data_IF_606253503130
#
_entry.id   IF_606253503130
#
_cell.length_a   1.000
_cell.length_b   1.000
_cell.length_c   1.000
_cell.angle_alpha   90.00
_cell.angle_beta   90.00
_cell.angle_gamma   90.00
#
_symmetry.space_group_name_H-M   'P 1'
#
loop_
_entity.id
_entity.type
_entity.pdbx_description
1 polymer ?
#
# COMPACT_ATOMS: atom_id res chain seq x y z
N UNK A 1 -14.34 -6.03 -28.35
CA UNK A 1 -13.24 -5.17 -28.13
C UNK A 1 -13.31 -3.69 -27.90
N UNK A 2 -13.69 -3.24 -26.78
CA UNK A 2 -14.00 -1.95 -26.45
C UNK A 2 -12.58 -1.48 -26.91
N UNK A 3 -12.10 -0.68 -27.30
CA UNK A 3 -10.81 0.38 -27.85
C UNK A 3 -10.87 1.02 -26.73
N UNK A 4 -9.77 0.90 -25.81
CA UNK A 4 -9.58 1.40 -24.51
C UNK A 4 -9.13 2.95 -25.01
N UNK A 5 -10.05 3.79 -24.81
CA UNK A 5 -9.52 5.22 -25.03
C UNK A 5 -8.77 5.78 -24.42
N UNK A 6 -7.87 6.24 -24.86
CA UNK A 6 -6.07 6.44 -24.09
C UNK A 6 -6.66 7.42 -23.16
N UNK A 7 -6.67 7.32 -22.26
CA UNK A 7 -6.53 7.95 -21.17
C UNK A 7 -5.37 9.36 -20.86
N UNK A 8 -6.08 10.42 -20.58
CA UNK A 8 -4.49 11.14 -19.98
C UNK A 8 -4.31 10.98 -18.53
N UNK A 9 -3.16 10.06 -18.35
CA UNK A 9 -3.30 9.97 -16.85
C UNK A 9 -2.99 11.77 -16.04
N UNK A 10 -2.46 12.05 -16.44
CA UNK A 10 -2.66 14.05 -16.04
C UNK A 10 -4.01 14.41 -15.58
N UNK A 11 -4.81 14.03 -16.94
CA UNK A 11 -6.09 14.43 -16.54
C UNK A 11 -6.93 14.02 -15.25
N UNK A 12 -6.43 12.46 -15.18
CA UNK A 12 -6.94 11.24 -14.32
C UNK A 12 -6.50 11.83 -12.71
N UNK A 13 -5.20 12.28 -12.86
CA UNK A 13 -4.42 12.50 -11.00
C UNK A 13 -5.56 13.70 -11.10
N UNK A 14 -5.17 14.74 -11.77
CA UNK A 14 -6.43 15.47 -11.31
C UNK A 14 -7.48 15.75 -10.60
N UNK A 15 -8.36 14.90 -11.65
CA UNK A 15 -9.73 14.85 -11.78
C UNK A 15 -10.07 13.54 -10.13
N UNK A 16 -8.73 12.87 -9.91
CA UNK A 16 -8.65 12.42 -8.29
C UNK A 16 -8.72 13.62 -6.72
N UNK A 17 -7.20 14.60 -7.31
CA UNK A 17 -7.31 15.66 -6.37
C UNK A 17 -8.80 16.93 -6.68
N UNK A 18 -9.23 16.68 -7.67
CA UNK A 18 -10.61 17.41 -7.53
C UNK A 18 -12.00 16.68 -6.83
N UNK A 19 -12.08 15.50 -7.40
CA UNK A 19 -13.32 14.52 -7.17
C UNK A 19 -13.24 13.57 -6.43
N UNK A 20 -13.33 12.74 -7.82
CA UNK A 20 -12.46 10.81 -7.08
C UNK A 20 -12.70 10.24 -8.45
N UNK A 21 -12.27 9.63 -8.33
CA UNK A 21 -11.71 8.62 -9.28
C UNK A 21 -11.80 6.87 -9.11
N UNK A 22 -12.09 6.11 -10.04
CA UNK A 22 -11.96 5.09 -10.15
C UNK A 22 -10.79 4.24 -10.73
N UNK A 23 -10.31 3.16 -10.16
CA UNK A 23 -9.40 2.53 -11.04
C UNK A 23 -9.62 1.02 -10.53
N UNK A 24 -9.29 -0.06 -11.43
CA UNK A 24 -8.82 -1.29 -11.91
C UNK A 24 -7.97 -1.53 -10.86
N UNK A 25 -7.96 -2.37 -9.57
CA UNK A 25 -6.33 -2.92 -8.78
C UNK A 25 -6.91 -4.54 -9.24
N UNK A 26 -7.63 -5.04 -9.83
CA UNK A 26 -7.99 -6.97 -9.70
C UNK A 26 -6.50 -7.65 -9.88
N UNK A 27 -5.37 -6.89 -10.36
CA UNK A 27 -3.91 -7.37 -10.46
C UNK A 27 -2.99 -7.22 -9.12
N UNK A 28 -3.60 -6.69 -7.93
CA UNK A 28 -3.40 -7.24 -6.11
C UNK A 28 -3.90 -8.47 -5.87
N UNK A 29 -3.16 -8.84 -4.98
CA UNK A 29 -3.52 -10.12 -4.82
C UNK A 29 -4.45 -10.33 -3.68
N UNK A 30 -4.98 -11.49 -3.23
CA UNK A 30 -6.40 -11.86 -2.62
C UNK A 30 -5.72 -13.22 -1.99
N UNK A 31 -5.56 -13.06 -0.72
CA UNK A 31 -5.51 -14.45 0.09
C UNK A 31 -5.87 -14.39 1.12
N UNK A 32 -7.23 -15.68 0.64
CA UNK A 32 -8.40 -16.11 2.01
C UNK A 32 -7.84 -17.18 3.25
N UNK A 33 -7.56 -16.47 4.37
CA UNK A 33 -6.85 -17.35 5.37
C UNK A 33 -8.57 -17.96 6.55
N UNK A 34 -8.50 -19.26 5.99
CA UNK A 34 -9.68 -19.99 6.87
C UNK A 34 -9.30 -21.01 8.14
N UNK A 35 -10.44 -21.36 9.14
CA UNK A 35 -9.31 -22.38 10.24
C UNK A 35 -9.38 -21.34 11.39
N UNK A 36 -9.17 -21.86 12.64
CA UNK A 36 -9.42 -21.35 14.18
C UNK A 36 -8.17 -20.52 14.37
N UNK A 37 -7.29 -20.84 14.21
CA UNK A 37 -5.85 -20.02 13.92
C UNK A 37 -5.48 -18.76 13.18
N UNK A 38 -6.30 -18.80 12.03
CA UNK A 38 -5.96 -17.70 11.42
C UNK A 38 -5.31 -16.75 11.68
N UNK A 39 -5.85 -15.89 13.03
CA UNK A 39 -5.33 -14.87 12.69
C UNK A 39 -4.27 -15.05 13.65
N UNK A 40 -4.06 -16.35 14.67
CA UNK A 40 -2.95 -16.20 15.48
C UNK A 40 -1.44 -16.48 14.90
N UNK A 41 -1.76 -17.06 13.58
CA UNK A 41 -0.65 -17.51 12.76
C UNK A 41 0.03 -15.69 12.10
N UNK A 42 -1.33 -14.84 11.52
CA UNK A 42 -1.13 -13.65 11.11
C UNK A 42 -0.48 -13.18 12.33
N UNK A 43 -0.60 -13.23 13.82
CA UNK A 43 0.06 -12.66 14.27
C UNK A 43 1.24 -12.99 15.29
N UNK A 44 1.80 -13.79 14.81
CA UNK A 44 2.95 -14.77 14.86
C UNK A 44 3.92 -14.04 14.38
N UNK A 45 3.43 -13.82 12.81
CA UNK A 45 4.08 -13.30 11.40
C UNK A 45 4.49 -12.22 11.21
N UNK A 46 3.61 -11.50 11.63
CA UNK A 46 3.44 -9.65 11.22
C UNK A 46 3.84 -8.60 11.91
N UNK A 47 3.75 -8.12 12.05
CA UNK A 47 4.12 -6.34 12.70
C UNK A 47 3.36 -5.72 13.64
N UNK A 48 1.58 -6.02 13.21
CA UNK A 48 0.58 -5.41 13.61
C UNK A 48 0.05 -6.20 14.75
N UNK A 49 -1.03 -5.53 15.81
CA UNK A 49 -1.45 -6.49 16.91
C UNK A 49 -2.56 -7.16 16.00
N UNK A 50 -3.23 -8.24 15.59
CA UNK A 50 -4.18 -8.83 14.97
C UNK A 50 -4.96 -9.34 15.76
N UNK A 51 -4.97 -9.65 17.19
CA UNK A 51 -5.39 -10.61 18.16
C UNK A 51 -6.38 -9.88 19.05
N UNK A 52 -6.58 -8.25 18.20
CA UNK A 52 -7.56 -8.29 18.96
C UNK A 52 -9.00 -7.53 17.66
N UNK A 53 -8.86 -7.96 17.01
CA UNK A 53 -9.42 -7.47 15.62
C UNK A 53 -10.99 -7.96 16.04
N UNK A 54 -11.83 -7.02 16.29
CA UNK A 54 -13.28 -7.66 15.72
C UNK A 54 -13.57 -7.93 13.93
N UNK A 55 -14.92 -8.71 14.04
CA UNK A 55 -15.47 -8.55 12.82
C UNK A 55 -15.86 -7.16 11.87
N UNK A 56 -15.04 -6.98 11.06
CA UNK A 56 -15.47 -5.67 10.28
C UNK A 56 -14.12 -4.65 10.35
N UNK A 57 -13.54 -5.06 11.23
CA UNK A 57 -12.25 -4.36 11.27
C UNK A 57 -11.10 -4.95 10.24
N UNK A 58 -10.24 -4.00 9.58
CA UNK A 58 -9.35 -4.59 8.76
C UNK A 58 -7.91 -3.84 9.43
N UNK A 59 -6.66 -4.26 9.56
CA UNK A 59 -5.24 -4.12 9.73
C UNK A 59 -4.35 -4.00 8.90
N UNK A 60 -3.43 -2.81 8.57
CA UNK A 60 -2.27 -2.57 7.78
C UNK A 60 -1.39 -3.47 8.91
N UNK A 61 -0.59 -4.53 8.32
CA UNK A 61 0.91 -5.11 8.67
C UNK A 61 2.04 -5.84 7.82
N UNK A 62 3.20 -5.75 7.98
CA UNK A 62 4.10 -6.52 7.39
C UNK A 62 4.30 -7.25 7.99
N UNK A 63 4.22 -8.53 6.47
CA UNK A 63 5.05 -9.94 6.83
C UNK A 63 6.65 -9.61 6.72
N UNK A 64 7.65 -9.85 7.59
CA UNK A 64 9.14 -9.86 7.58
C UNK A 64 9.71 -10.92 8.36
N UNK A 65 10.96 -11.16 7.67
CA UNK A 65 11.60 -12.15 8.21
C UNK A 65 12.31 -12.25 9.41
N UNK A 66 12.64 -13.42 9.45
CA UNK A 66 13.69 -13.31 11.38
C UNK A 66 14.59 -11.81 11.68
N UNK A 67 15.27 -11.28 10.25
CA UNK A 67 15.97 -10.38 10.01
C UNK A 67 15.31 -8.65 9.84
N UNK A 68 13.63 -9.06 10.24
CA UNK A 68 12.69 -8.10 9.91
C UNK A 68 12.74 -7.27 8.42
N UNK A 69 12.87 -8.27 7.38
CA UNK A 69 13.17 -7.73 5.91
C UNK A 69 11.25 -7.81 5.23
N UNK A 70 11.38 -6.69 4.96
CA UNK A 70 10.04 -6.97 4.23
C UNK A 70 9.72 -8.42 3.51
N UNK A 71 8.71 -9.05 3.59
CA UNK A 71 8.20 -9.78 3.33
C UNK A 71 7.21 -9.50 1.95
N UNK A 72 5.74 -8.79 2.57
CA UNK A 72 4.61 -8.07 2.16
C UNK A 72 4.10 -6.93 2.70
N UNK A 73 3.14 -5.88 2.61
CA UNK A 73 2.29 -5.24 2.93
C UNK A 73 1.35 -5.68 2.90
N UNK A 74 0.56 -5.77 4.09
CA UNK A 74 -0.76 -7.16 4.16
C UNK A 74 -1.70 -5.84 4.71
N UNK A 75 -2.69 -5.69 3.96
CA UNK A 75 -3.92 -5.36 4.51
C UNK A 75 -4.88 -6.79 4.93
N UNK A 76 -4.99 -6.97 6.38
CA UNK A 76 -6.28 -7.90 7.02
C UNK A 76 -7.14 -7.56 7.36
N UNK A 77 -7.92 -8.35 6.82
CA UNK A 77 -9.88 -8.14 6.90
C UNK A 77 -10.39 -9.39 8.04
N UNK A 78 -10.87 -8.84 8.73
CA UNK A 78 -11.52 -9.85 9.60
C UNK A 78 -12.78 -10.23 9.10
N UNK A 79 -13.31 -11.12 8.60
CA UNK A 79 -14.72 -11.49 7.93
C UNK A 79 -15.48 -12.00 9.57
N UNK A 80 -14.58 -12.32 10.50
CA UNK A 80 -15.45 -13.22 11.47
C UNK A 80 -15.09 -14.47 10.79
N UNK A 81 -15.24 -15.87 10.34
CA UNK A 81 -15.24 -17.15 10.05
C UNK A 81 -14.01 -16.93 9.63
N UNK A 82 -13.54 -15.96 8.53
CA UNK A 82 -12.36 -15.87 7.64
C UNK A 82 -11.32 -14.78 7.70
N UNK A 83 -10.48 -14.56 7.37
CA UNK A 83 -9.99 -13.25 6.87
C UNK A 83 -9.34 -13.13 5.61
N UNK A 84 -10.00 -12.22 5.25
CA UNK A 84 -8.92 -11.59 3.63
C UNK A 84 -8.24 -10.60 3.77
N UNK A 85 -6.55 -10.99 2.87
CA UNK A 85 -5.15 -10.52 3.08
C UNK A 85 -5.20 -10.15 2.02
N UNK A 86 -5.27 -8.75 1.94
CA UNK A 86 -4.65 -8.30 0.31
C UNK A 86 -3.16 -7.58 0.43
N UNK A 87 -2.75 -7.98 -0.98
CA UNK A 87 -0.89 -8.35 -1.13
C UNK A 87 -0.95 -7.15 -2.19
N UNK A 88 0.36 -7.32 -2.22
CA UNK A 88 1.27 -6.32 -3.25
C UNK A 88 0.80 -7.19 -4.73
N UNK A 89 0.79 -6.71 -5.76
CA UNK A 89 0.80 -7.66 -7.45
C UNK A 89 1.94 -8.35 -7.42
N UNK A 90 1.40 -9.69 -7.82
CA UNK A 90 2.36 -10.85 -8.17
C UNK A 90 2.63 -11.63 -7.00
N UNK A 91 2.46 -10.95 -5.43
CA UNK A 91 2.78 -11.94 -4.27
C UNK A 91 2.41 -12.89 -3.39
N UNK A 92 0.77 -13.06 -4.08
CA UNK A 92 0.01 -14.39 -3.56
C UNK A 92 0.89 -15.42 -3.23
N UNK A 93 1.96 -15.58 -4.28
CA UNK A 93 2.40 -17.26 -3.86
C UNK A 93 3.65 -17.10 -3.08
N UNK A 94 4.39 -15.86 -2.70
CA UNK A 94 5.17 -15.62 -2.16
C UNK A 94 4.82 -15.16 -0.66
N UNK A 95 3.66 -14.91 -0.56
CA UNK A 95 3.12 -14.86 0.96
C UNK A 95 2.25 -16.29 1.00
N UNK A 96 1.88 -16.99 0.81
CA UNK A 96 0.81 -18.54 1.08
C UNK A 96 2.42 -18.79 1.05
N UNK A 97 3.21 -19.24 0.50
CA UNK A 97 4.33 -19.99 0.93
C UNK A 97 5.00 -19.72 2.05
N UNK A 98 5.37 -18.28 2.10
CA UNK A 98 5.77 -17.71 3.64
C UNK A 98 5.15 -18.42 4.95
N UNK A 99 3.47 -18.23 4.56
CA UNK A 99 2.93 -18.13 5.67
C UNK A 99 3.10 -19.67 6.29
N UNK A 100 2.50 -20.93 5.09
CA UNK A 100 2.57 -22.19 5.22
C UNK A 100 3.91 -22.66 5.83
N UNK A 101 5.20 -22.22 5.81
CA UNK A 101 6.32 -22.82 6.23
C UNK A 101 6.08 -22.53 7.60
N UNK A 102 5.26 -21.56 8.20
CA UNK A 102 5.27 -21.67 9.52
C UNK A 102 4.16 -21.74 10.59
N UNK A 103 2.88 -23.00 9.97
CA UNK A 103 2.34 -23.41 10.09
C UNK A 103 2.73 -24.97 10.94
N UNK A 104 2.31 -24.86 12.26
CA UNK A 104 2.50 -26.30 13.12
C UNK A 104 1.76 -27.18 13.41
N UNK A 105 2.11 -28.32 13.21
CA UNK A 105 1.10 -29.07 13.29
C UNK A 105 -0.18 -29.30 13.74
N UNK A 106 -0.36 -28.55 14.99
CA UNK A 106 -1.14 -28.88 16.02
C UNK A 106 -1.92 -26.95 15.22
N UNK A 107 -1.51 -26.32 14.02
CA UNK A 107 -2.67 -25.23 13.94
C UNK A 107 -3.54 -25.46 13.10
N UNK A 108 -4.69 -24.76 13.00
CA UNK A 108 -5.65 -25.22 11.96
C UNK A 108 -6.02 -23.99 11.11
N UNK A 109 -5.05 -24.09 10.08
CA UNK A 109 -5.28 -22.34 9.74
C UNK A 109 -4.67 -22.92 8.20
N UNK A 110 -5.72 -22.38 7.23
CA UNK A 110 -5.14 -22.86 5.43
C UNK A 110 -5.19 -21.05 4.51
N UNK A 111 -4.09 -21.26 3.42
CA UNK A 111 -4.01 -19.79 3.01
C UNK A 111 -4.73 -20.52 1.59
N UNK A 112 -6.22 -19.86 1.09
CA UNK A 112 -5.82 -20.39 -0.20
C UNK A 112 -5.95 -18.67 -1.32
N UNK A 113 -5.67 -19.23 -2.30
CA UNK A 113 -5.74 -18.06 -3.77
C UNK A 113 -6.78 -17.38 -3.80
N UNK A 114 -6.95 -16.77 -3.54
CA UNK A 114 -8.91 -15.83 -4.03
C UNK A 114 -8.53 -14.62 -5.13
N UNK A 115 -7.88 -14.31 -6.05
CA UNK A 115 -7.38 -13.55 -6.95
C UNK A 115 -8.02 -13.59 -8.02
N UNK A 116 -8.75 -14.96 -8.61
CA UNK A 116 -9.48 -15.52 -9.25
C UNK A 116 -10.70 -15.32 -8.93
N UNK A 117 -10.95 -15.64 -8.01
CA UNK A 117 -12.64 -15.16 -7.22
C UNK A 117 -13.68 -13.95 -7.25
N UNK A 118 -12.34 -12.91 -7.01
CA UNK A 118 -12.40 -11.61 -6.34
C UNK A 118 -11.94 -10.89 -7.15
N UNK A 119 -12.50 -9.63 -7.51
CA UNK A 119 -11.74 -8.30 -8.50
C UNK A 119 -12.04 -7.43 -7.35
N UNK A 120 -10.94 -6.23 -7.55
CA UNK A 120 -10.76 -5.15 -6.49
C UNK A 120 -10.70 -3.96 -7.68
N UNK A 121 -11.44 -2.29 -6.98
CA UNK A 121 -11.20 -1.19 -7.23
C UNK A 121 -10.69 -0.66 -6.59
N UNK A 122 -9.87 0.20 -6.56
CA UNK A 122 -9.55 1.44 -5.76
C UNK A 122 -10.94 2.75 -6.06
N UNK A 123 -10.88 3.47 -5.28
CA UNK A 123 -11.68 4.94 -4.91
C UNK A 123 -10.88 5.76 -4.32
N UNK A 124 -10.44 6.72 -5.24
CA UNK A 124 -9.53 7.99 -4.75
C UNK A 124 -10.09 9.39 -4.88
N UNK A 125 -9.93 10.45 -3.63
CA UNK A 125 -10.40 11.84 -3.92
C UNK A 125 -11.11 12.53 -2.96
N UNK A 126 -11.79 13.53 -2.80
CA UNK A 126 -12.39 14.09 -1.51
C UNK A 126 -14.18 13.56 -2.14
N UNK A 127 -14.23 13.61 -3.00
CA UNK A 127 -15.42 13.35 -3.34
C UNK A 127 -15.63 11.49 -3.28
N UNK A 128 -14.95 10.81 -2.93
CA UNK A 128 -14.76 8.88 -3.02
C UNK A 128 -15.75 8.47 -2.15
N UNK A 129 -15.62 8.93 -0.73
CA UNK A 129 -16.80 8.52 0.34
C UNK A 129 -18.38 8.60 -0.22
N UNK A 130 -18.79 9.77 -1.01
CA UNK A 130 -19.70 9.80 -1.74
C UNK A 130 -19.95 8.98 -2.95
N UNK A 131 -19.27 8.91 -3.30
CA UNK A 131 -19.39 7.39 -4.62
C UNK A 131 -19.42 6.07 -3.92
N UNK A 132 -18.58 5.54 -3.10
CA UNK A 132 -18.66 4.22 -2.76
C UNK A 132 -20.19 4.39 -1.52
N UNK A 133 -20.31 5.12 -1.09
CA UNK A 133 -21.92 5.58 -0.89
C UNK A 133 -22.68 5.05 -1.20
N UNK A 134 -22.98 6.08 -2.62
CA UNK A 134 -23.72 5.60 -3.76
C UNK A 134 -24.11 4.17 -4.55
N UNK A 135 -22.66 3.31 -4.00
CA UNK A 135 -22.66 2.33 -4.38
C UNK A 135 -23.19 1.48 -3.43
N UNK A 136 -22.71 1.32 -2.29
CA UNK A 136 -23.03 0.55 -1.21
C UNK A 136 -23.40 1.51 -0.03
N UNK A 137 -24.26 1.50 0.53
CA UNK A 137 -25.13 1.96 1.60
C UNK A 137 -24.07 2.14 2.68
N UNK A 138 -24.40 3.15 3.33
CA UNK A 138 -23.42 3.24 4.59
C UNK A 138 -21.59 3.20 4.46
N UNK A 139 -20.99 3.24 2.94
CA UNK A 139 -19.68 3.41 3.07
C UNK A 139 -19.18 4.75 3.40
N UNK A 140 -19.80 5.54 3.13
CA UNK A 140 -19.33 7.05 3.70
C UNK A 140 -19.18 7.49 5.53
N UNK A 141 -19.70 6.33 6.03
CA UNK A 141 -19.77 6.38 7.38
C UNK A 141 -18.44 6.02 8.14
N UNK A 142 -17.98 4.47 7.09
CA UNK A 142 -16.79 3.93 7.71
C UNK A 142 -15.84 5.04 8.29
N UNK A 143 -15.15 4.81 8.78
CA UNK A 143 -13.84 5.36 9.72
C UNK A 143 -12.43 4.52 9.16
N UNK A 144 -11.22 5.15 9.03
CA UNK A 144 -9.86 4.52 8.59
C UNK A 144 -10.17 2.92 9.58
N UNK A 145 -9.48 1.94 8.80
CA UNK A 145 -9.77 0.38 8.84
C UNK A 145 -10.49 0.03 9.10
N UNK A 146 -11.66 0.25 9.11
CA UNK A 146 -12.89 -0.27 9.43
C UNK A 146 -13.64 -0.65 8.07
N UNK A 147 -14.14 -1.62 7.24
CA UNK A 147 -14.98 -1.93 6.11
C UNK A 147 -16.45 -2.43 6.44
N UNK A 148 -17.50 -2.81 5.06
CA UNK A 148 -18.58 -3.24 6.19
C UNK A 148 -18.98 -4.47 4.62
N UNK A 149 -19.54 -5.17 4.65
CA UNK A 149 -19.71 -6.42 3.72
C UNK A 149 -21.49 -6.30 3.34
N UNK A 150 -21.94 -5.80 2.46
CA UNK A 150 -23.38 -5.55 1.65
C UNK A 150 -23.43 -6.22 0.09
N UNK A 151 -24.66 -7.06 0.21
CA UNK A 151 -25.03 -7.26 -1.11
C UNK A 151 -23.77 -8.27 -1.76
N UNK A 152 -22.60 -8.55 -1.22
CA UNK A 152 -21.58 -9.70 -1.83
C UNK A 152 -20.57 -8.18 -2.35
N UNK A 153 -20.41 -7.03 -1.87
CA UNK A 153 -18.89 -6.34 -1.90
C UNK A 153 -19.05 -6.11 -0.62
N UNK A 154 -17.74 -6.20 -0.77
CA UNK A 154 -16.83 -5.43 0.89
C UNK A 154 -16.19 -3.67 0.19
N UNK A 155 -16.65 -3.18 1.11
CA UNK A 155 -15.76 -1.73 0.80
C UNK A 155 -15.22 -1.25 2.30
N UNK A 156 -13.95 -1.37 2.20
CA UNK A 156 -12.80 -1.09 2.99
C UNK A 156 -12.68 0.33 3.01
N UNK A 157 -12.55 1.62 3.63
CA UNK A 157 -12.33 2.69 4.25
C UNK A 157 -10.69 2.98 4.29
N UNK A 158 -9.79 2.43 3.50
CA UNK A 158 -8.51 2.39 3.49
C UNK A 158 -7.35 4.04 3.56
N UNK A 159 -6.42 3.41 2.97
CA UNK A 159 -5.41 5.04 3.44
C UNK A 159 -5.94 5.44 2.27
N UNK A 160 -5.70 6.99 2.44
CA UNK A 160 -5.96 7.88 1.26
C UNK A 160 -4.73 8.38 0.38
N UNK A 161 -5.04 8.47 -0.81
CA UNK A 161 -4.03 8.84 -1.67
C UNK A 161 -4.13 10.13 -2.40
N UNK A 162 -5.38 10.38 -2.32
CA UNK A 162 -5.87 12.17 -2.73
C UNK A 162 -7.07 12.87 -2.19
N UNK A 163 -7.10 12.36 -0.91
CA UNK A 163 -7.98 12.84 0.07
C UNK A 163 -8.76 11.36 0.76
N UNK A 164 -10.03 11.27 0.65
CA UNK A 164 -10.60 9.80 0.85
C UNK A 164 -9.71 8.92 -0.03
N UNK A 165 -9.84 7.75 0.56
CA UNK A 165 -9.65 6.03 0.43
C UNK A 165 -10.53 5.12 0.33
N UNK A 166 -11.02 4.23 -0.67
CA UNK A 166 -11.83 3.45 -0.54
C UNK A 166 -11.25 1.71 -1.20
N UNK A 167 -11.41 1.20 -0.91
CA UNK A 167 -10.98 0.01 -1.46
C UNK A 167 -12.19 -1.48 -1.66
N UNK A 168 -12.62 -1.42 -3.08
CA UNK A 168 -14.07 -2.40 -2.91
C UNK A 168 -13.86 -3.44 -3.54
N UNK A 169 -14.11 -4.71 -2.94
CA UNK A 169 -13.72 -6.31 -3.27
C UNK A 169 -15.03 -6.91 -3.22
N UNK A 170 -14.90 -7.21 -4.52
CA UNK A 170 -16.54 -8.49 -4.94
C UNK A 170 -16.50 -9.31 -5.91
N UNK A 171 -16.96 -10.36 -6.13
CA UNK A 171 -16.62 -11.56 -6.84
C UNK A 171 -16.16 -11.03 -8.11
N UNK A 172 -15.63 -11.41 -9.17
CA UNK A 172 -14.96 -11.14 -10.12
C UNK A 172 -16.32 -11.33 -11.41
N UNK A 173 -17.46 -11.51 -11.11
CA UNK A 173 -18.58 -11.12 -12.00
C UNK A 173 -19.25 -9.96 -11.61
N UNK A 174 -19.32 -9.51 -10.46
CA UNK A 174 -19.55 -8.14 -10.04
C UNK A 174 -18.76 -7.15 -10.42
N UNK A 175 -17.69 -7.05 -10.24
CA UNK A 175 -16.67 -5.90 -9.87
C UNK A 175 -16.69 -5.29 -11.04
N UNK A 176 -16.97 -5.12 -12.52
CA UNK A 176 -17.25 -4.43 -13.77
C UNK A 176 -18.33 -3.78 -13.53
N UNK A 177 -19.54 -3.93 -13.28
CA UNK A 177 -20.68 -3.80 -12.68
C UNK A 177 -20.51 -2.51 -11.36
N UNK A 178 -19.91 -3.21 -10.45
CA UNK A 178 -19.68 -1.81 -9.53
C UNK A 178 -18.67 -0.51 -9.98
N UNK A 179 -18.30 -0.93 -11.10
CA UNK A 179 -17.13 0.05 -11.57
C UNK A 179 -17.40 0.91 -12.25
N UNK A 180 -18.86 0.34 -13.23
CA UNK A 180 -19.76 1.14 -14.16
C UNK A 180 -20.46 2.04 -12.99
N UNK A 181 -21.07 1.54 -11.55
CA UNK A 181 -21.73 2.04 -10.69
C UNK A 181 -20.96 3.05 -10.35
N UNK A 182 -19.67 3.46 -9.82
CA UNK A 182 -18.93 4.17 -9.21
C UNK A 182 -18.79 5.15 -10.60
N UNK A 183 -19.07 4.99 -11.55
CA UNK A 183 -18.94 6.45 -13.10
C UNK A 183 -19.93 6.75 -13.09
N UNK A 184 -21.01 5.89 -12.88
CA UNK A 184 -22.35 6.85 -12.63
C UNK A 184 -22.55 7.08 -11.44
N UNK A 185 -21.95 7.81 -10.25
CA UNK A 185 -21.93 8.00 -9.41
C UNK A 185 -21.16 9.56 -9.58
N UNK A 186 -20.69 9.47 -10.75
CA UNK A 186 -19.64 10.31 -10.61
C UNK A 186 -17.79 10.43 -10.58
N UNK A 187 -17.49 9.25 -10.39
CA UNK A 187 -16.25 8.69 -10.53
C UNK A 187 -15.56 8.78 -11.91
N UNK A 188 -14.92 9.55 -12.06
CA UNK A 188 -13.86 9.75 -13.14
C UNK A 188 -13.32 7.93 -13.59
N UNK A 189 -13.02 7.14 -14.69
CA UNK A 189 -12.13 6.03 -14.83
C UNK A 189 -11.14 6.44 -14.77
N UNK A 190 -9.98 5.19 -14.40
CA UNK A 190 -8.57 6.10 -14.24
C UNK A 190 -8.12 5.10 -14.38
N UNK A 191 -6.69 5.21 -14.87
CA UNK A 191 -5.68 3.83 -14.78
C UNK A 191 -4.65 3.69 -13.93
N UNK A 192 -3.64 2.66 -14.48
CA UNK A 192 -2.43 2.25 -13.64
C UNK A 192 -1.29 3.54 -13.24
N UNK A 193 -1.41 4.37 -14.60
CA UNK A 193 -0.36 5.49 -14.88
C UNK A 193 -0.76 6.75 -13.94
N UNK A 194 -1.84 6.85 -13.23
CA UNK A 194 -2.64 7.59 -12.53
C UNK A 194 -2.60 7.53 -11.25
N UNK A 195 -2.80 5.91 -10.89
CA UNK A 195 -2.40 5.49 -9.65
C UNK A 195 -1.05 5.37 -9.11
N UNK A 196 0.11 5.26 -10.21
CA UNK A 196 1.19 5.47 -9.56
C UNK A 196 1.81 6.95 -9.16
N UNK A 197 1.55 7.78 -10.72
CA UNK A 197 0.87 9.04 -10.03
C UNK A 197 0.66 10.01 -8.32
N UNK A 198 -0.49 9.21 -8.02
CA UNK A 198 -1.30 9.51 -6.61
C UNK A 198 -0.53 8.70 -5.39
N UNK A 199 -0.01 7.27 -5.84
CA UNK A 199 0.92 7.02 -4.94
C UNK A 199 2.39 7.41 -4.34
N UNK A 200 2.74 7.87 -5.71
CA UNK A 200 4.11 8.72 -5.43
C UNK A 200 3.91 9.99 -4.55
N UNK A 201 2.79 10.67 -5.21
CA UNK A 201 2.77 12.20 -4.37
C UNK A 201 2.29 12.12 -2.80
N UNK A 202 1.24 10.81 -2.66
CA UNK A 202 1.06 10.32 -1.42
C UNK A 202 2.38 10.35 -0.28
N UNK A 203 3.52 9.72 -1.00
CA UNK A 203 4.69 9.11 -0.72
C UNK A 203 4.67 7.63 -0.07
N UNK A 204 3.58 6.79 -0.94
CA UNK A 204 3.22 5.73 -0.84
C UNK A 204 3.61 4.63 -1.03
N UNK A 205 4.91 3.72 -0.63
CA UNK A 205 5.70 2.53 -0.67
C UNK A 205 4.78 1.47 -1.23
N UNK A 206 5.36 1.43 -2.47
CA UNK A 206 4.69 0.08 -3.03
C UNK A 206 5.56 -1.43 -3.68
N UNK A 207 5.15 -2.46 -3.82
CA UNK A 207 5.52 -3.91 -3.98
C UNK A 207 6.47 -4.10 -5.03
N UNK A 208 7.45 -4.61 -5.34
CA UNK A 208 8.66 -4.37 -5.84
C UNK A 208 9.35 -3.09 -6.31
N UNK A 209 9.34 -2.05 -5.54
CA UNK A 209 9.39 -0.63 -5.66
C UNK A 209 10.35 -0.59 -4.18
N UNK A 210 9.56 0.16 -3.22
CA UNK A 210 10.06 -0.22 -2.03
C UNK A 210 9.71 -0.79 -1.11
N UNK A 211 9.03 -1.77 -1.25
CA UNK A 211 8.56 -2.80 -0.51
C UNK A 211 9.40 -4.69 -0.91
N UNK A 212 10.60 -3.98 -0.75
CA UNK A 212 11.38 -5.49 -0.97
C UNK A 212 12.64 -5.71 0.30
N UNK A 213 12.75 -6.95 0.27
CA UNK A 213 13.68 -7.82 1.40
C UNK A 213 15.30 -6.72 1.80
N UNK A 214 15.46 -5.83 1.27
CA UNK A 214 16.48 -4.94 1.25
C UNK A 214 16.35 -3.80 2.54
N UNK A 215 15.21 -3.70 2.74
CA UNK A 215 14.39 -2.79 3.64
C UNK A 215 13.85 -3.21 4.80
N UNK A 216 13.31 -2.72 5.83
CA UNK A 216 12.79 -2.72 7.17
C UNK A 216 11.28 -2.17 7.43
N UNK A 217 10.45 -2.51 7.82
CA UNK A 217 9.82 -1.71 7.65
C UNK A 217 9.45 0.05 7.85
N UNK A 218 10.50 -0.09 9.15
CA UNK A 218 10.15 1.20 9.62
C UNK A 218 11.32 2.36 8.56
N UNK A 219 12.64 1.70 7.66
CA UNK A 219 13.14 2.14 6.89
C UNK A 219 12.02 2.65 5.71
N UNK A 220 10.72 2.35 5.23
CA UNK A 220 10.09 2.39 4.77
C UNK A 220 8.72 3.26 4.80
N UNK A 221 9.14 3.78 5.99
CA UNK A 221 8.01 4.50 6.74
C UNK A 221 6.21 4.07 6.96
N UNK A 222 6.56 2.93 7.13
CA UNK A 222 5.10 2.19 7.50
C UNK A 222 5.35 1.89 9.40
N UNK A 223 5.56 3.13 9.89
CA UNK A 223 5.23 3.00 11.51
C UNK A 223 3.76 2.86 11.58
N UNK A 224 2.62 2.91 10.94
CA UNK A 224 0.98 2.71 11.15
C UNK A 224 0.78 0.91 11.15
N UNK A 225 1.83 0.39 10.49
CA UNK A 225 1.54 -1.28 10.14
C UNK A 225 2.35 -2.10 11.48
N UNK A 226 2.91 -1.04 12.31
CA UNK A 226 3.88 -1.70 13.46
C UNK A 226 3.16 -1.74 14.66
N UNK A 227 3.21 -2.60 15.70
CA UNK A 227 2.24 -2.69 16.80
C UNK A 227 3.70 -2.56 17.85
N UNK A 228 4.09 -1.57 18.31
CA UNK A 228 5.11 -1.75 19.96
C UNK A 228 5.34 -2.43 21.37
N UNK A 229 3.40 -2.43 21.02
CA UNK A 229 3.27 -3.19 22.53
C UNK A 229 2.45 -4.67 22.63
N UNK A 230 2.67 -4.87 20.90
CA UNK A 230 1.74 -6.49 20.71
C UNK A 230 2.68 -7.72 21.31
N UNK A 231 2.39 -8.72 21.60
CA UNK A 231 3.31 -9.84 22.13
C UNK A 231 4.58 -10.50 21.28
N UNK A 232 5.05 -11.66 20.85
CA UNK A 232 6.38 -12.10 19.84
C UNK A 232 5.92 -11.82 18.79
N UNK A 233 6.52 -11.77 17.60
CA UNK A 233 6.31 -12.00 16.05
C UNK A 233 8.02 -11.97 15.69
N UNK A 234 7.85 -12.78 14.47
CA UNK A 234 9.01 -12.74 13.68
C UNK A 234 9.62 -11.82 13.12
N UNK A 235 10.77 -11.07 13.69
CA UNK A 235 11.86 -10.21 13.55
C UNK A 235 11.40 -8.83 14.26
N UNK A 236 11.00 -9.19 15.16
CA UNK A 236 10.65 -8.42 16.36
C UNK A 236 11.88 -7.64 17.14
N UNK A 237 12.36 -8.10 17.64
CA UNK A 237 14.18 -7.86 18.26
C UNK A 237 14.64 -6.60 17.32
N UNK A 238 14.64 -7.09 16.04
CA UNK A 238 15.18 -5.68 14.76
C UNK A 238 14.72 -4.24 15.00
N UNK A 239 13.55 -4.67 14.97
CA UNK A 239 11.96 -3.53 15.23
C UNK A 239 12.49 -2.64 15.94
N UNK A 240 12.36 -3.20 17.11
CA UNK A 240 12.26 -2.49 18.65
C UNK A 240 13.85 -2.22 19.19
N UNK A 241 14.82 -2.49 19.22
CA UNK A 241 15.94 -2.26 18.72
C UNK A 241 16.12 -1.00 17.73
N UNK A 242 15.72 -0.89 17.15
CA UNK A 242 15.68 0.14 15.87
C UNK A 242 14.81 1.36 16.24
N UNK A 243 13.60 0.86 17.00
CA UNK A 243 12.90 2.32 17.72
C UNK A 243 13.44 2.45 19.12
N UNK A 244 13.68 1.75 19.88
CA UNK A 244 14.54 1.98 21.05
C UNK A 244 15.60 3.33 21.56
N UNK A 245 16.81 3.33 19.98
CA UNK A 245 17.67 3.73 19.20
C UNK A 245 17.31 4.77 18.94
N UNK A 246 16.44 5.13 18.20
CA UNK A 246 15.65 6.13 17.37
C UNK A 246 16.62 5.90 15.88
N UNK A 247 17.66 5.21 15.71
CA UNK A 247 18.68 5.07 14.79
C UNK A 247 18.26 4.35 13.67
N UNK A 248 17.27 4.57 12.82
CA UNK A 248 17.34 3.89 11.12
C UNK A 248 18.43 4.38 10.12
N UNK A 249 19.09 3.44 10.00
CA UNK A 249 20.13 3.42 8.97
C UNK A 249 19.70 4.06 7.40
N UNK A 250 19.02 3.77 7.08
CA UNK A 250 18.18 4.77 5.78
C UNK A 250 16.51 4.89 6.30
N UNK A 251 15.92 5.99 5.74
CA UNK A 251 14.83 6.48 5.65
C UNK A 251 14.16 6.45 3.92
N UNK A 252 13.20 6.27 3.64
CA UNK A 252 12.52 6.39 2.47
C UNK A 252 12.26 8.10 2.49
N UNK A 253 12.74 8.89 1.38
CA UNK A 253 12.49 10.00 1.22
C UNK A 253 12.38 10.49 0.23
N UNK A 254 11.61 11.96 -0.28
CA UNK A 254 10.97 12.39 -1.21
C UNK A 254 12.22 13.02 -2.14
N UNK A 255 12.42 12.98 -3.08
CA UNK A 255 13.15 13.61 -4.26
C UNK A 255 12.65 14.89 -5.04
N UNK A 256 12.97 15.91 -4.58
CA UNK A 256 12.57 17.00 -6.40
C UNK A 256 13.42 16.85 -7.14
N UNK A 257 13.66 17.06 -8.54
CA UNK A 257 14.41 16.40 -9.25
C UNK A 257 14.51 17.85 -9.96
N UNK A 258 15.04 18.06 -10.81
CA UNK A 258 15.40 19.44 -12.39
C UNK A 258 15.38 18.23 -13.48
N UNK A 259 15.29 17.64 -13.64
CA UNK A 259 15.08 16.77 -14.78
C UNK A 259 15.09 14.76 -14.30
N UNK A 260 14.11 13.99 -15.38
CA UNK A 260 13.76 12.44 -15.35
C UNK A 260 15.33 12.12 -14.64
N UNK A 261 15.19 10.85 -14.08
CA UNK A 261 16.11 10.01 -13.41
C UNK A 261 15.81 8.94 -13.84
N UNK A 262 16.56 7.68 -13.20
CA UNK A 262 15.84 6.22 -13.90
C UNK A 262 15.97 5.29 -12.64
N UNK A 263 14.58 4.55 -12.15
CA UNK A 263 14.63 3.66 -10.84
C UNK A 263 15.77 3.01 -10.95
N UNK A 264 16.38 2.88 -9.45
CA UNK A 264 17.81 1.97 -9.14
C UNK A 264 19.08 3.35 -9.19
N UNK A 265 18.51 4.36 -10.02
CA UNK A 265 20.39 5.33 -9.26
C UNK A 265 20.62 5.66 -8.48
N UNK A 266 21.82 5.33 -8.56
CA UNK A 266 22.26 6.06 -7.00
C UNK A 266 21.93 7.77 -6.68
N UNK A 267 21.74 8.23 -5.75
CA UNK A 267 21.63 9.27 -5.31
C UNK A 267 22.92 9.73 -4.27
N UNK A 268 23.70 11.20 -4.52
CA UNK A 268 24.36 11.43 -3.71
C UNK A 268 24.35 12.35 -3.40
N UNK A 269 24.96 12.84 -2.15
CA UNK A 269 25.22 14.47 -1.55
C UNK A 269 26.82 14.66 -1.33
N UNK A 270 26.99 15.97 -2.84
CA UNK A 270 28.38 15.56 -2.82
C UNK A 270 29.06 14.54 -3.40
N UNK A 271 30.46 14.08 -2.90
CA UNK A 271 31.05 12.98 -2.98
C UNK A 271 30.30 11.44 -2.56
N UNK A 272 29.49 12.18 -1.30
CA UNK A 272 29.12 10.87 -0.54
C UNK A 272 27.92 10.24 -1.14
N UNK A 273 27.66 8.40 -1.67
CA UNK A 273 26.61 7.76 -1.84
C UNK A 273 25.78 8.28 -0.37
N UNK A 274 24.51 8.62 -1.24
CA UNK A 274 23.29 8.82 0.04
C UNK A 274 22.40 7.62 -0.15
N UNK A 275 21.99 7.22 -1.34
CA UNK A 275 21.11 6.06 -1.38
C UNK A 275 20.68 5.85 -2.42
N UNK A 276 19.47 5.06 -2.68
CA UNK A 276 19.21 4.58 -4.16
C UNK A 276 17.72 5.12 -4.22
N UNK A 277 17.19 5.44 -5.56
CA UNK A 277 15.85 5.69 -6.17
C UNK A 277 15.13 4.65 -6.31
N UNK A 278 13.64 4.65 -5.96
CA UNK A 278 12.95 3.33 -6.01
C UNK A 278 11.72 3.72 -6.92
N UNK A 279 11.62 4.78 -6.95
CA UNK A 279 10.23 5.15 -7.64
C UNK A 279 10.74 6.24 -8.34
N UNK A 280 9.73 6.82 -9.57
CA UNK A 280 10.45 8.27 -10.37
C UNK A 280 8.67 9.03 -11.21
N UNK A 281 8.87 9.55 -11.26
CA UNK A 281 7.76 10.26 -11.75
C UNK A 281 7.66 11.72 -12.16
N UNK A 282 6.57 12.29 -12.94
CA UNK A 282 6.30 13.71 -13.10
C UNK A 282 4.60 14.30 -12.54
N UNK A 283 5.02 15.19 -11.56
CA UNK A 283 3.68 15.28 -10.84
C UNK A 283 3.30 16.64 -11.37
N UNK A 284 2.38 17.08 -11.51
CA UNK A 284 1.39 18.28 -12.16
C UNK A 284 2.02 19.42 -11.32
N UNK A 285 2.54 20.36 -11.07
CA UNK A 285 2.74 21.67 -10.58
C UNK A 285 4.05 21.41 -9.84
N UNK A 286 4.44 20.24 -9.56
CA UNK A 286 5.96 20.29 -9.24
C UNK A 286 6.81 19.39 -9.70
N UNK A 287 6.77 19.05 -11.04
CA UNK A 287 7.80 18.41 -12.09
C UNK A 287 7.96 17.30 -11.89
N UNK A 288 9.59 16.95 -12.04
CA UNK A 288 9.95 15.37 -11.94
C UNK A 288 10.18 15.19 -10.21
N UNK A 289 10.02 13.77 -9.70
CA UNK A 289 10.22 13.81 -8.50
C UNK A 289 10.24 12.19 -8.38
N UNK A 290 10.86 11.37 -7.24
CA UNK A 290 11.22 10.32 -7.21
C UNK A 290 11.44 10.34 -5.70
N UNK A 291 11.21 8.74 -5.27
CA UNK A 291 10.87 8.26 -3.66
C UNK A 291 12.69 7.50 -4.09
N UNK A 292 13.30 7.52 -2.95
CA UNK A 292 14.89 6.89 -2.60
C UNK A 292 14.99 6.61 -1.43
N UNK A 293 15.49 5.81 -1.05
CA UNK A 293 15.99 5.06 0.45
C UNK A 293 17.30 5.60 0.91
N UNK A 294 17.45 6.88 0.94
CA UNK A 294 18.53 7.69 1.73
C UNK A 294 18.85 7.19 2.87
N UNK A 295 20.45 7.45 3.51
CA UNK A 295 21.06 7.54 4.98
C UNK A 295 20.17 8.13 5.51
N UNK A 296 20.01 8.02 6.64
CA UNK A 296 19.41 8.74 7.70
C UNK A 296 20.09 10.17 7.78
N UNK A 297 21.47 10.49 8.16
CA UNK A 297 22.00 11.18 8.14
C UNK A 297 22.04 12.45 6.82
N UNK A 298 21.64 12.18 5.85
CA UNK A 298 21.86 12.78 4.56
C UNK A 298 20.17 13.05 3.99
N UNK A 299 19.14 12.48 4.71
CA UNK A 299 17.51 12.56 4.12
C UNK A 299 16.95 13.98 5.11
N UNK A 300 17.32 14.93 5.40
CA UNK A 300 16.69 15.69 5.85
C UNK A 300 16.58 17.08 4.77
N UNK A 301 15.34 17.33 4.57
CA UNK A 301 14.90 18.28 3.84
C UNK A 301 15.47 19.40 3.55
N UNK A 302 16.19 20.13 2.62
CA UNK A 302 16.82 21.13 1.98
C UNK A 302 18.26 20.13 1.54
N UNK A 303 18.51 19.18 2.11
CA UNK A 303 19.56 18.74 1.91
C UNK A 303 20.20 18.81 -0.05
N UNK A 304 21.27 19.15 -0.61
CA UNK A 304 21.59 19.09 -1.95
C UNK A 304 21.75 17.44 -2.32
N UNK A 305 21.20 17.13 -3.32
CA UNK A 305 21.44 15.75 -3.75
C UNK A 305 21.64 15.88 -5.85
N UNK A 306 22.66 14.95 -5.98
CA UNK A 306 22.86 14.77 -7.23
C UNK A 306 22.06 13.00 -7.86
N UNK A 307 21.34 12.97 -9.03
CA UNK A 307 21.55 11.12 -9.42
C UNK A 307 22.01 11.50 -10.95
N UNK A 308 23.22 10.80 -11.08
CA UNK A 308 23.84 11.30 -12.52
C UNK A 308 24.06 12.73 -12.37
N UNK A 309 23.61 13.30 -13.33
CA UNK A 309 24.04 14.52 -13.81
C UNK A 309 22.87 15.77 -13.70
N UNK A 310 21.70 15.01 -13.36
CA UNK A 310 20.68 15.74 -12.49
C UNK A 310 20.85 16.17 -11.55
N UNK A 311 20.06 17.53 -11.08
CA UNK A 311 20.45 17.99 -9.55
C UNK A 311 18.62 17.56 -8.84
N UNK A 312 19.11 18.15 -7.54
CA UNK A 312 17.67 17.59 -6.62
C UNK A 312 17.75 17.75 -5.13
N UNK A 313 16.48 18.37 -4.58
CA UNK A 313 16.90 18.52 -2.87
C UNK A 313 15.65 17.29 -2.35
N UNK A 314 16.35 17.13 -1.24
CA UNK A 314 15.67 16.12 -0.59
C UNK A 314 14.25 16.62 0.01
N UNK A 315 12.97 16.32 -0.20
CA UNK A 315 11.63 16.93 0.37
C UNK A 315 11.37 15.86 1.92
N UNK A 316 10.23 16.14 2.59
CA UNK A 316 9.58 15.82 3.03
C UNK A 316 7.88 14.81 2.51
N UNK A 317 7.75 13.98 2.80
CA UNK A 317 6.11 13.55 2.48
C UNK A 317 5.62 13.13 3.29
N UNK A 318 3.96 13.61 2.78
CA UNK A 318 3.87 13.51 1.09
C UNK A 318 4.67 14.62 0.25
N UNK A 319 4.30 14.99 -1.18
CA UNK A 319 4.84 15.51 -1.70
C UNK A 319 4.02 16.57 -1.95
N UNK A 320 2.29 16.48 -1.44
CA UNK A 320 1.43 17.72 -1.43
C UNK A 320 0.66 16.92 -0.51
#
# INVERSE_FOLDING_TARGET
>A
MKTLERTDPVAEYSAARASAVVIPRSHEGRVRAVGRDRLDLLQRMSTNDLTAMEAGEARLTVLTTPLARIVDLLWVLNLGERVLCLTSPGRVAVVRRWLAGYIFYNDQVKFEDASNDLGQLGLYGPRAGAVANAMVEGAAALVENRFLERDGALVLRGRPLAGDGFTIIASAAQIETLREQAIAAGATPAGEEAFQMLRLAAGWPYGDHELTDAYIPLEANLWPAVSFSKGCYIGQEIIARMESRGKLARRLSGLRLDGLVAEGSEVRAGETMAGTVTSVGTLPGLGPVALAYLKTALARPGTSVTVGETRGVVVDLPFV
#
